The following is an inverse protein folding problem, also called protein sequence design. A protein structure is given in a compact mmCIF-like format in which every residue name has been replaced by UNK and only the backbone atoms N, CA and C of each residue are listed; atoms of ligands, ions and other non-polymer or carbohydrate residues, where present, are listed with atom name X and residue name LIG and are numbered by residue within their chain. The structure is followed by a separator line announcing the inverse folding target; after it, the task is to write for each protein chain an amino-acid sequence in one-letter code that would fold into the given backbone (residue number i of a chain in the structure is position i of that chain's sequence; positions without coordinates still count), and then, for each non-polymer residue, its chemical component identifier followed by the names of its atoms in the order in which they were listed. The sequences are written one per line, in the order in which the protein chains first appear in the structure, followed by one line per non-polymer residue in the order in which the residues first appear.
data_IF_351734244028
#
_entry.id   IF_351734244028
#
_cell.length_a   1.000
_cell.length_b   1.000
_cell.length_c   1.000
_cell.angle_alpha   90.00
_cell.angle_beta   90.00
_cell.angle_gamma   90.00
#
_symmetry.space_group_name_H-M   'P 1'
#
loop_
_entity.id
_entity.type
_entity.pdbx_description
1 polymer ?
#
# COMPACT_ATOMS: atom_id res chain seq x y z
N UNK A 1 59.25 33.93 -34.19
CA UNK A 1 58.54 35.22 -33.62
C UNK A 1 56.87 34.96 -33.65
N UNK A 2 56.42 35.00 -32.30
CA UNK A 2 54.99 34.75 -32.44
C UNK A 2 53.96 35.79 -32.83
N UNK A 3 53.73 35.69 -34.16
CA UNK A 3 52.42 36.83 -34.68
C UNK A 3 51.13 36.75 -33.58
N UNK A 4 51.21 37.87 -33.12
CA UNK A 4 50.22 38.59 -32.37
C UNK A 4 48.71 39.44 -33.30
N UNK A 5 48.51 37.83 -33.68
CA UNK A 5 47.06 38.12 -34.30
C UNK A 5 46.46 39.24 -33.65
N UNK A 6 45.94 40.75 -33.66
CA UNK A 6 45.67 41.74 -33.31
C UNK A 6 43.81 41.34 -33.17
N UNK A 7 43.28 40.41 -31.95
CA UNK A 7 41.83 40.48 -32.49
C UNK A 7 41.38 41.72 -31.90
N UNK A 8 40.32 42.69 -32.51
CA UNK A 8 39.48 43.78 -32.40
C UNK A 8 38.28 43.49 -30.73
N UNK A 9 38.41 44.48 -30.14
CA UNK A 9 37.91 44.53 -28.78
C UNK A 9 36.64 44.03 -29.70
N UNK A 10 36.03 43.25 -28.81
CA UNK A 10 34.57 43.01 -28.90
C UNK A 10 33.67 44.08 -28.35
N UNK A 11 33.95 44.90 -27.02
CA UNK A 11 33.19 45.82 -27.17
C UNK A 11 33.13 47.25 -27.64
N UNK A 12 34.46 47.85 -28.16
CA UNK A 12 34.26 48.87 -28.96
C UNK A 12 35.44 48.71 -30.41
N UNK A 13 35.33 47.78 -30.51
CA UNK A 13 36.09 47.43 -31.88
C UNK A 13 37.58 48.02 -32.21
N UNK A 14 38.19 48.38 -31.20
CA UNK A 14 39.50 49.16 -31.63
C UNK A 14 40.69 47.80 -31.32
N UNK A 15 41.86 48.07 -31.23
CA UNK A 15 42.62 46.96 -31.30
C UNK A 15 42.76 46.59 -30.07
N UNK A 16 42.80 45.28 -30.03
CA UNK A 16 42.37 44.45 -28.28
C UNK A 16 43.99 43.96 -28.27
N UNK A 17 44.17 43.63 -26.88
CA UNK A 17 45.16 43.66 -25.99
C UNK A 17 45.82 42.25 -25.69
N UNK A 18 44.69 41.68 -25.30
CA UNK A 18 44.00 40.28 -24.69
C UNK A 18 42.77 39.24 -25.01
N UNK A 19 43.09 38.46 -24.92
CA UNK A 19 41.92 37.24 -25.19
C UNK A 19 41.81 36.83 -24.02
N UNK A 20 40.13 36.56 -23.77
CA UNK A 20 39.87 35.84 -22.83
C UNK A 20 39.10 34.38 -23.34
N UNK A 21 39.72 33.17 -22.45
CA UNK A 21 39.92 31.98 -23.23
C UNK A 21 38.23 31.26 -22.70
N UNK A 22 38.13 31.87 -21.60
CA UNK A 22 36.66 31.30 -21.16
C UNK A 22 35.42 31.60 -22.04
N UNK A 23 35.70 33.13 -22.50
CA UNK A 23 34.65 33.96 -23.66
C UNK A 23 34.88 33.83 -25.38
N UNK A 24 36.14 33.29 -25.51
CA UNK A 24 36.81 33.58 -26.71
C UNK A 24 37.06 35.37 -27.41
N UNK A 25 36.54 35.91 -26.53
CA UNK A 25 37.00 37.38 -26.95
C UNK A 25 37.86 37.87 -26.92
N UNK A 26 38.38 38.95 -27.79
CA UNK A 26 39.74 39.64 -27.80
C UNK A 26 38.97 41.26 -27.06
N UNK A 27 39.89 41.98 -26.41
CA UNK A 27 39.39 43.08 -25.29
C UNK A 27 40.65 43.97 -25.63
N UNK A 28 39.97 45.33 -25.58
CA UNK A 28 41.56 46.39 -25.06
C UNK A 28 41.80 46.84 -23.51
N UNK A 29 42.86 47.39 -22.68
CA UNK A 29 42.86 47.35 -21.75
C UNK A 29 41.50 47.21 -20.92
N UNK A 30 40.90 48.47 -20.80
CA UNK A 30 40.01 48.66 -20.35
C UNK A 30 38.92 47.70 -19.94
N UNK A 31 38.02 47.50 -21.48
CA UNK A 31 37.00 46.52 -21.41
C UNK A 31 37.34 44.96 -20.85
N UNK A 32 38.62 44.96 -20.99
CA UNK A 32 39.31 43.35 -20.41
C UNK A 32 39.28 43.72 -18.88
N UNK A 33 39.58 44.41 -18.11
CA UNK A 33 39.64 44.99 -16.63
C UNK A 33 38.21 45.09 -16.07
N UNK A 34 37.31 45.61 -17.36
CA UNK A 34 35.82 45.62 -16.74
C UNK A 34 35.26 44.25 -17.06
N UNK A 35 35.51 43.71 -17.86
CA UNK A 35 35.46 42.02 -18.28
C UNK A 35 35.42 41.02 -16.78
N UNK A 36 36.88 41.41 -16.47
CA UNK A 36 37.55 40.94 -15.43
C UNK A 36 36.45 41.05 -13.92
N UNK A 37 36.55 42.12 -13.58
CA UNK A 37 36.09 42.69 -12.42
C UNK A 37 33.90 41.96 -12.42
N UNK A 38 33.78 41.88 -13.65
CA UNK A 38 32.46 41.55 -13.90
C UNK A 38 32.29 40.18 -13.33
N UNK A 39 33.51 39.24 -13.85
CA UNK A 39 33.36 37.81 -13.92
C UNK A 39 33.79 37.82 -11.89
N UNK A 40 34.33 38.71 -11.05
CA UNK A 40 34.97 38.55 -10.11
C UNK A 40 33.45 38.74 -9.19
N UNK A 41 32.81 39.99 -9.52
CA UNK A 41 31.39 39.97 -9.29
C UNK A 41 30.77 38.99 -9.07
N UNK A 42 30.39 38.13 -10.63
CA UNK A 42 29.69 37.11 -10.48
C UNK A 42 29.85 35.62 -9.68
N UNK A 43 32.00 35.84 -9.64
CA UNK A 43 31.71 34.87 -8.80
C UNK A 43 31.64 35.10 -7.06
N UNK A 44 31.85 36.56 -6.87
CA UNK A 44 31.40 36.85 -5.68
C UNK A 44 29.84 35.98 -4.99
N UNK A 45 29.05 36.80 -5.57
CA UNK A 45 27.87 36.39 -5.49
C UNK A 45 27.55 34.37 -5.42
N UNK A 46 28.11 34.29 -6.08
CA UNK A 46 28.22 32.34 -6.29
C UNK A 46 28.92 31.95 -4.78
N UNK A 47 29.81 32.60 -4.17
CA UNK A 47 30.39 32.01 -3.12
C UNK A 47 29.17 32.69 -2.07
N UNK A 48 28.56 34.00 -2.09
CA UNK A 48 27.68 34.26 -0.86
C UNK A 48 26.17 33.42 -0.85
N UNK A 49 25.84 32.91 -2.15
CA UNK A 49 24.83 32.16 -2.70
C UNK A 49 25.07 30.78 -1.63
N UNK A 50 26.33 30.22 -2.00
CA UNK A 50 26.80 28.85 -1.57
C UNK A 50 26.92 29.17 -0.17
N UNK A 51 27.12 30.08 0.37
CA UNK A 51 27.39 29.92 1.61
C UNK A 51 25.57 30.57 2.41
N UNK A 52 24.88 30.95 1.72
CA UNK A 52 23.62 30.89 2.89
C UNK A 52 22.99 29.63 2.35
N UNK A 53 23.43 28.87 1.08
CA UNK A 53 22.38 27.36 1.35
C UNK A 53 22.29 26.60 2.23
N UNK A 54 23.54 26.18 3.60
CA UNK A 54 23.24 25.50 4.60
C UNK A 54 22.36 25.60 5.72
N UNK A 55 21.79 27.13 5.75
CA UNK A 55 20.94 27.87 6.62
C UNK A 55 19.84 27.04 6.14
N UNK A 56 19.57 27.52 4.61
CA UNK A 56 18.11 27.50 3.66
C UNK A 56 17.75 25.78 4.15
N UNK A 57 19.26 25.31 4.30
CA UNK A 57 18.83 23.84 3.75
C UNK A 57 18.21 23.37 5.41
N UNK A 58 19.08 23.71 6.81
CA UNK A 58 18.52 23.40 8.07
C UNK A 58 16.81 23.95 8.37
N UNK A 59 16.39 25.14 8.18
CA UNK A 59 15.37 25.60 7.89
C UNK A 59 14.43 25.12 7.27
N UNK A 60 14.63 24.95 6.20
CA UNK A 60 13.89 23.51 5.81
C UNK A 60 13.81 22.55 6.14
N UNK A 61 14.66 21.70 6.64
CA UNK A 61 14.45 20.59 7.39
C UNK A 61 13.60 20.73 8.44
N UNK A 62 13.58 21.53 9.42
CA UNK A 62 12.90 21.80 10.91
C UNK A 62 11.73 22.11 10.07
N UNK A 63 11.15 22.94 9.13
CA UNK A 63 9.82 23.11 8.80
C UNK A 63 9.07 21.39 8.60
N UNK A 64 9.84 20.55 7.78
CA UNK A 64 9.48 19.41 7.53
C UNK A 64 9.31 18.17 8.54
N UNK A 65 9.98 18.51 9.06
CA UNK A 65 10.17 17.78 10.73
C UNK A 65 8.82 18.69 11.35
N UNK A 66 8.57 19.63 11.53
CA UNK A 66 7.72 20.13 12.40
C UNK A 66 6.27 19.81 11.51
N UNK A 67 6.18 19.89 10.67
CA UNK A 67 5.11 19.76 9.37
C UNK A 67 4.58 18.00 9.91
N UNK A 68 5.50 17.50 9.51
CA UNK A 68 5.36 16.08 9.27
C UNK A 68 5.13 15.53 10.61
N UNK A 69 6.17 15.37 11.42
CA UNK A 69 6.32 14.67 13.12
C UNK A 69 5.13 14.94 13.23
N UNK A 70 4.00 16.03 13.26
CA UNK A 70 2.80 16.19 14.10
C UNK A 70 1.54 15.74 13.32
N UNK A 71 1.81 15.26 12.14
CA UNK A 71 0.48 14.17 11.57
C UNK A 71 0.31 12.96 11.07
N UNK A 72 1.82 12.81 10.49
CA UNK A 72 2.49 11.28 10.20
C UNK A 72 1.90 10.51 11.17
N UNK A 73 2.27 10.73 12.40
CA UNK A 73 2.19 9.68 13.24
C UNK A 73 0.79 9.47 13.60
N UNK A 74 -0.04 10.38 13.80
CA UNK A 74 -1.50 10.47 14.19
C UNK A 74 -2.26 9.42 12.57
N UNK A 75 -1.89 9.79 11.47
CA UNK A 75 -2.44 9.46 10.11
C UNK A 75 -1.83 8.02 10.02
N UNK A 76 -0.42 7.28 10.65
CA UNK A 76 -0.24 6.13 10.69
C UNK A 76 -1.07 5.62 11.95
N UNK A 77 -1.31 5.89 13.09
CA UNK A 77 -2.23 5.00 14.29
C UNK A 77 -3.76 5.26 14.09
N UNK A 78 -4.20 5.99 13.12
CA UNK A 78 -5.50 5.88 13.27
C UNK A 78 -5.95 4.75 11.38
N UNK A 79 -4.54 4.77 10.56
CA UNK A 79 -4.58 3.76 9.44
C UNK A 79 -4.41 2.57 10.08
N UNK A 80 -3.79 1.66 11.36
CA UNK A 80 -3.36 1.35 12.35
C UNK A 80 -4.94 0.68 12.88
N UNK A 81 -5.19 1.48 13.79
CA UNK A 81 -6.64 1.00 14.25
C UNK A 81 -8.00 0.73 13.76
N UNK A 82 -8.00 1.44 11.94
CA UNK A 82 -9.25 0.80 11.42
C UNK A 82 -8.59 -0.24 10.85
N UNK A 83 -7.39 -0.48 10.23
CA UNK A 83 -7.21 -2.50 9.82
C UNK A 83 -7.63 -2.93 10.55
N UNK A 84 -6.85 -2.54 12.49
CA UNK A 84 -7.29 -3.46 12.89
C UNK A 84 -8.25 -4.25 13.77
N UNK A 85 -9.50 -3.12 13.42
CA UNK A 85 -10.60 -2.75 13.39
C UNK A 85 -11.76 -3.70 12.68
N UNK A 86 -11.44 -3.06 10.92
CA UNK A 86 -11.86 -4.20 9.94
C UNK A 86 -11.32 -5.63 9.94
N UNK A 87 -10.32 -5.95 10.59
CA UNK A 87 -9.96 -7.45 10.22
C UNK A 87 -10.88 -7.86 11.57
N UNK A 88 -11.12 -7.32 12.78
CA UNK A 88 -11.81 -7.93 13.75
C UNK A 88 -13.12 -8.52 13.70
N UNK A 89 -13.72 -7.34 13.14
CA UNK A 89 -15.38 -7.32 12.37
C UNK A 89 -15.71 -8.34 11.60
N UNK A 90 -14.40 -8.33 10.80
CA UNK A 90 -14.56 -9.58 9.60
C UNK A 90 -14.59 -10.93 10.29
N UNK A 91 -13.32 -10.87 10.97
CA UNK A 91 -13.10 -12.51 11.58
C UNK A 91 -14.92 -12.82 12.37
N UNK A 92 -15.29 -11.68 13.76
CA UNK A 92 -16.63 -12.24 14.47
C UNK A 92 -17.59 -12.45 12.91
N UNK A 93 -17.63 -11.18 11.97
CA UNK A 93 -18.75 -12.15 11.15
C UNK A 93 -18.51 -13.31 11.00
N UNK A 94 -17.45 -14.02 10.09
CA UNK A 94 -17.28 -15.04 9.61
C UNK A 94 -17.49 -16.25 10.76
N UNK A 95 -16.84 -16.02 12.41
CA UNK A 95 -17.25 -17.00 13.56
C UNK A 95 -18.89 -17.10 13.33
N UNK A 96 -19.51 -15.67 13.41
CA UNK A 96 -21.10 -15.74 14.12
C UNK A 96 -21.79 -16.32 12.82
N UNK A 97 -21.37 -16.53 11.21
CA UNK A 97 -22.16 -16.93 10.57
C UNK A 97 -21.72 -18.69 10.40
N UNK A 98 -20.70 -19.01 10.89
CA UNK A 98 -20.39 -20.59 11.14
C UNK A 98 -20.86 -20.96 11.89
N UNK A 99 -21.38 -20.41 13.27
CA UNK A 99 -22.13 -20.68 14.38
C UNK A 99 -23.77 -20.77 13.57
N UNK A 100 -24.20 -20.03 13.30
CA UNK A 100 -25.30 -20.14 12.35
C UNK A 100 -25.53 -21.17 11.74
N UNK A 101 -24.69 -21.25 10.61
CA UNK A 101 -24.92 -22.74 9.73
C UNK A 101 -24.32 -23.89 10.65
N UNK A 102 -23.89 -23.65 11.28
CA UNK A 102 -24.00 -25.18 12.44
C UNK A 102 -25.32 -25.44 13.51
N UNK A 103 -25.75 -23.97 13.45
CA UNK A 103 -27.08 -24.32 14.73
C UNK A 103 -28.48 -24.62 13.77
N UNK A 104 -28.12 -24.16 12.41
CA UNK A 104 -29.51 -24.50 11.34
C UNK A 104 -29.33 -25.51 11.01
N UNK A 105 -28.15 -26.10 10.67
CA UNK A 105 -27.68 -27.76 10.21
C UNK A 105 -28.12 -28.76 11.35
N UNK A 106 -27.67 -28.26 12.41
CA UNK A 106 -28.04 -29.28 13.62
C UNK A 106 -29.34 -29.32 14.03
N UNK A 107 -30.31 -28.33 13.71
CA UNK A 107 -32.13 -28.29 13.89
C UNK A 107 -32.42 -28.93 12.78
N UNK A 108 -31.45 -29.12 11.55
CA UNK A 108 -32.61 -29.58 10.46
C UNK A 108 -32.01 -31.24 10.29
N UNK A 109 -31.21 -31.53 11.49
CA UNK A 109 -31.26 -33.14 11.17
C UNK A 109 -32.12 -33.96 12.34
N UNK A 110 -32.60 -32.99 13.07
CA UNK A 110 -33.02 -32.96 14.15
C UNK A 110 -34.58 -33.38 14.09
N UNK A 111 -34.92 -32.67 12.93
CA UNK A 111 -36.26 -32.01 12.15
C UNK A 111 -36.63 -33.48 11.20
N UNK A 112 -35.48 -33.95 11.13
CA UNK A 112 -35.17 -34.99 9.93
C UNK A 112 -35.58 -36.47 10.44
N UNK A 113 -34.40 -36.34 11.63
CA UNK A 113 -34.58 -37.99 12.76
C UNK A 113 -36.04 -38.07 13.26
N UNK A 114 -36.85 -36.71 13.79
CA UNK A 114 -38.13 -36.77 14.58
C UNK A 114 -39.13 -37.08 13.50
N UNK A 115 -39.26 -36.67 11.95
CA UNK A 115 -39.82 -37.04 10.78
C UNK A 115 -39.55 -38.76 10.87
N UNK A 116 -38.79 -39.27 10.91
CA UNK A 116 -38.29 -40.11 10.42
C UNK A 116 -38.60 -41.44 11.68
N UNK A 117 -38.68 -40.46 13.34
CA UNK A 117 -39.28 -41.64 14.02
C UNK A 117 -40.57 -41.69 14.15
N UNK A 118 -41.57 -40.60 13.76
CA UNK A 118 -42.92 -40.57 13.66
C UNK A 118 -43.39 -41.63 12.53
N UNK A 119 -42.45 -41.87 11.48
CA UNK A 119 -43.29 -42.61 10.12
C UNK A 119 -42.86 -43.75 10.98
N UNK A 120 -41.81 -44.05 11.35
CA UNK A 120 -41.56 -45.67 12.03
C UNK A 120 -42.42 -45.88 12.98
N UNK A 121 -42.84 -44.93 13.70
CA UNK A 121 -43.93 -45.55 15.05
C UNK A 121 -45.55 -45.82 14.21
N UNK A 122 -45.47 -45.24 13.56
CA UNK A 122 -46.58 -44.71 12.79
C UNK A 122 -47.08 -46.10 11.76
N UNK A 123 -46.19 -46.67 10.92
CA UNK A 123 -46.03 -47.55 9.95
C UNK A 123 -46.32 -48.84 11.41
N UNK A 124 -45.38 -48.68 12.04
CA UNK A 124 -45.61 -50.10 12.86
C UNK A 124 -46.76 -50.37 13.73
N UNK A 125 -47.26 -48.99 14.09
CA UNK A 125 -48.93 -48.95 15.14
C UNK A 125 -49.93 -49.37 14.13
N UNK A 126 -49.76 -49.10 12.68
CA UNK A 126 -50.54 -49.41 11.49
C UNK A 126 -50.46 -51.09 11.37
N UNK A 127 -49.10 -51.50 11.12
CA UNK A 127 -48.80 -52.76 11.04
C UNK A 127 -48.46 -52.92 9.69
N UNK A 128 -48.10 -51.50 8.97
CA UNK A 128 -48.49 -51.52 7.49
C UNK A 128 -47.03 -51.21 6.79
N UNK A 129 -45.83 -51.96 6.82
CA UNK A 129 -44.63 -51.78 6.33
C UNK A 129 -44.65 -52.71 5.38
N UNK A 130 -43.86 -52.46 4.31
CA UNK A 130 -42.93 -53.31 3.10
C UNK A 130 -41.45 -53.69 3.22
N UNK A 131 -41.15 -53.85 2.52
CA UNK A 131 -39.16 -54.00 2.52
C UNK A 131 -38.95 -52.76 1.91
N UNK A 132 -39.95 -52.06 0.94
CA UNK A 132 -39.51 -50.76 0.37
C UNK A 132 -38.76 -49.70 1.35
N UNK A 133 -40.41 -49.69 2.07
CA UNK A 133 -40.40 -48.82 3.27
C UNK A 133 -38.88 -48.67 4.09
N UNK A 134 -38.61 -50.11 4.86
CA UNK A 134 -37.76 -50.25 5.31
C UNK A 134 -36.42 -50.29 5.01
N UNK A 135 -35.83 -50.35 3.55
CA UNK A 135 -34.76 -49.83 2.90
C UNK A 135 -34.71 -48.72 2.87
N UNK A 136 -36.17 -47.45 2.33
CA UNK A 136 -35.83 -46.19 2.46
C UNK A 136 -35.29 -45.41 3.84
N UNK A 137 -36.32 -45.72 4.53
CA UNK A 137 -36.03 -45.30 6.45
C UNK A 137 -34.32 -45.76 6.50
N UNK A 138 -33.71 -46.60 6.27
CA UNK A 138 -32.71 -47.01 6.48
C UNK A 138 -31.44 -46.35 5.75
N UNK A 139 -32.10 -46.24 4.40
CA UNK A 139 -31.17 -45.41 3.58
C UNK A 139 -30.78 -43.84 4.71
N UNK A 140 -32.39 -43.10 4.51
CA UNK A 140 -31.85 -41.84 5.32
C UNK A 140 -31.18 -41.93 6.34
N UNK A 141 -31.22 -42.78 7.32
CA UNK A 141 -30.85 -42.95 8.59
C UNK A 141 -29.31 -43.10 8.39
N UNK A 142 -28.88 -43.86 7.40
CA UNK A 142 -27.24 -43.75 6.60
C UNK A 142 -26.54 -42.65 6.25
N UNK A 143 -27.59 -41.81 5.50
CA UNK A 143 -27.28 -40.43 5.04
C UNK A 143 -27.05 -39.51 6.69
N UNK A 144 -28.08 -39.51 7.12
CA UNK A 144 -27.76 -39.07 8.53
C UNK A 144 -26.28 -39.37 9.00
N UNK A 145 -26.16 -40.08 9.40
CA UNK A 145 -24.85 -41.30 9.97
C UNK A 145 -23.57 -40.35 9.32
N UNK A 146 -23.77 -40.72 7.99
CA UNK A 146 -22.65 -40.13 6.82
C UNK A 146 -22.06 -38.26 6.87
N UNK A 147 -23.62 -38.03 6.97
CA UNK A 147 -23.64 -36.41 7.67
C UNK A 147 -22.94 -35.75 8.53
N UNK A 148 -23.44 -36.88 9.73
CA UNK A 148 -22.76 -36.31 11.06
C UNK A 148 -20.98 -36.91 11.24
N UNK A 149 -20.72 -37.62 10.28
CA UNK A 149 -19.11 -38.06 10.19
C UNK A 149 -18.74 -37.47 9.85
N UNK A 150 -18.51 -36.76 8.55
CA UNK A 150 -17.81 -35.45 7.83
C UNK A 150 -17.54 -34.72 8.52
N UNK A 151 -18.07 -33.80 9.82
CA UNK A 151 -17.78 -32.96 11.13
C UNK A 151 -16.93 -33.11 11.43
N UNK A 152 -16.04 -34.67 11.93
CA UNK A 152 -15.29 -34.73 12.96
C UNK A 152 -13.37 -34.46 11.90
N UNK A 153 -14.08 -33.74 10.84
CA UNK A 153 -12.08 -33.49 9.90
C UNK A 153 -12.02 -32.11 10.16
N UNK A 154 -11.36 -31.51 10.61
CA UNK A 154 -10.44 -30.31 11.30
C UNK A 154 -10.48 -29.66 9.56
N UNK A 155 -11.13 -28.66 9.06
CA UNK A 155 -10.83 -28.32 7.99
C UNK A 155 -9.84 -26.80 8.64
N UNK A 156 -8.37 -26.91 7.80
CA UNK A 156 -7.72 -26.13 8.56
C UNK A 156 -7.90 -25.14 7.62
N UNK A 157 -8.22 -23.87 8.18
CA UNK A 157 -8.37 -22.77 7.71
C UNK A 157 -6.73 -22.03 6.84
N UNK A 158 -6.44 -22.11 5.97
CA UNK A 158 -5.51 -20.90 5.81
C UNK A 158 -6.00 -19.87 5.54
N UNK A 159 -5.56 -19.13 5.98
CA UNK A 159 -5.84 -17.42 5.62
C UNK A 159 -4.98 -17.30 4.78
N UNK A 160 -5.97 -16.37 3.96
CA UNK A 160 -4.89 -16.25 2.80
C UNK A 160 -4.04 -14.55 2.94
N UNK A 161 -3.43 -14.02 2.48
CA UNK A 161 -2.78 -13.24 2.78
C UNK A 161 -3.59 -11.74 2.68
N UNK A 162 -3.51 -10.94 3.58
CA UNK A 162 -4.39 -9.50 3.47
C UNK A 162 -3.63 -9.00 1.44
N UNK A 163 -4.22 -8.87 0.98
CA UNK A 163 -4.00 -8.30 -0.48
C UNK A 163 -4.23 -6.65 -0.25
N UNK A 164 -3.20 -5.86 0.59
CA UNK A 164 -3.49 -4.52 0.64
C UNK A 164 -3.59 -4.30 -0.39
N UNK A 165 -4.72 -3.47 -1.08
CA UNK A 165 -4.61 -2.99 -2.44
C UNK A 165 -3.95 -1.30 -2.41
N UNK A 166 -2.94 -1.87 -2.81
CA UNK A 166 -2.02 -0.52 -3.49
C UNK A 166 -2.33 0.73 -4.35
N UNK A 167 -3.42 0.96 -3.62
CA UNK A 167 -3.96 3.06 -3.75
C UNK A 167 -3.08 3.65 -2.56
N UNK A 168 -1.73 3.39 -2.83
CA UNK A 168 -1.10 5.33 -2.39
C UNK A 168 -0.38 5.51 -3.86
#
# INVERSE_FOLDING_TARGET
MAEVLSAKCSCCKKSGIAQCDGCANGFCSTHFREHRHYLDTKFAQLLHDRSILPHQLVDYSSKIKQAQLKTLPHDINQWEEQALKSVTQTAERVRNRIKELMTLRTSTIKADLDQISMELRKRKFENNYFEQDIKHLSEKLDQIQIDLNIHKTRVKMTIPPIKLNSQF
#
